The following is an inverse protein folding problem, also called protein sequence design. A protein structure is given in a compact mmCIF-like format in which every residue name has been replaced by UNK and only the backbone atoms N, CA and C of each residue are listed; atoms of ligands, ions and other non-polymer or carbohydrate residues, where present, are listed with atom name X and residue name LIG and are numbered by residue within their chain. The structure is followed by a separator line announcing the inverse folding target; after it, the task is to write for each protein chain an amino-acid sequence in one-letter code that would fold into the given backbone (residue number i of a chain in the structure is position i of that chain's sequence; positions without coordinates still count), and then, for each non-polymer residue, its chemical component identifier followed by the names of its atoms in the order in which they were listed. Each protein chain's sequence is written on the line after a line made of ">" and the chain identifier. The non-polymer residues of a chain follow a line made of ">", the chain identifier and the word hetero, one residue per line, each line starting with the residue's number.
data_IF_307065301898
#
_entry.id   IF_307065301898
#
_cell.length_a   1.000
_cell.length_b   1.000
_cell.length_c   1.000
_cell.angle_alpha   90.00
_cell.angle_beta   90.00
_cell.angle_gamma   90.00
#
_symmetry.space_group_name_H-M   'P 1'
#
loop_
_entity.id
_entity.type
_entity.pdbx_description
1 polymer ?
#
# COMPACT_ATOMS: atom_id res chain seq x y z
N UNK A 1 4.74 -11.50 10.94
CA UNK A 1 3.41 -12.15 10.30
C UNK A 1 2.80 -12.29 9.29
N UNK A 2 2.50 -13.11 8.54
CA UNK A 2 2.17 -13.05 7.04
C UNK A 2 0.58 -12.71 7.24
N UNK A 3 -0.15 -11.80 6.45
CA UNK A 3 -0.88 -10.86 5.68
C UNK A 3 -1.80 -11.83 5.32
N UNK A 4 -3.11 -12.12 5.58
CA UNK A 4 -4.17 -13.16 5.33
C UNK A 4 -4.30 -12.71 3.42
N UNK A 5 -5.29 -13.88 3.28
CA UNK A 5 -5.09 -13.34 1.67
C UNK A 5 -6.20 -12.39 1.30
N UNK A 6 -7.66 -12.47 2.03
CA UNK A 6 -8.35 -11.25 2.22
C UNK A 6 -7.99 -9.87 2.35
N UNK A 7 -7.03 -9.61 3.23
CA UNK A 7 -6.43 -8.65 3.49
C UNK A 7 -5.47 -8.33 2.87
N UNK A 8 -4.50 -9.27 2.12
CA UNK A 8 -3.63 -9.04 0.55
C UNK A 8 -4.36 -8.18 -0.20
N UNK A 9 -5.89 -9.17 -0.61
CA UNK A 9 -6.45 -8.12 -1.93
C UNK A 9 -7.08 -7.52 -1.21
N UNK A 10 -7.75 -6.91 -0.11
CA UNK A 10 -8.29 -5.53 0.31
C UNK A 10 -7.11 -4.73 -0.23
N UNK A 11 -5.72 -4.67 0.09
CA UNK A 11 -4.97 -3.61 0.16
C UNK A 11 -4.82 -3.51 -1.11
N UNK A 12 -4.22 -4.87 -1.89
CA UNK A 12 -4.38 -4.69 -3.07
C UNK A 12 -4.72 -3.52 -3.79
N UNK A 13 -6.18 -3.38 -4.06
CA UNK A 13 -7.01 -2.89 -4.40
C UNK A 13 -6.71 -1.62 -3.95
N UNK A 14 -6.52 -0.96 -2.36
CA UNK A 14 -7.04 0.03 -1.71
C UNK A 14 -5.76 0.58 -2.55
N UNK A 15 -4.65 0.20 -2.08
CA UNK A 15 -3.06 1.04 -2.70
C UNK A 15 -2.85 1.06 -4.35
N UNK A 16 -3.92 0.04 -5.20
CA UNK A 16 -4.12 0.70 -6.47
C UNK A 16 -4.92 1.70 -7.10
N UNK A 17 -6.07 2.07 -6.24
CA UNK A 17 -7.07 3.08 -5.91
C UNK A 17 -5.84 4.25 -5.49
N UNK A 18 -5.61 4.32 -4.75
CA UNK A 18 -4.03 5.31 -4.28
C UNK A 18 -3.42 5.37 -5.00
N UNK A 19 -2.80 5.16 -6.02
CA UNK A 19 -2.01 5.27 -6.61
C UNK A 19 -2.53 5.80 -7.96
N UNK A 20 -3.51 5.13 -8.51
CA UNK A 20 -4.79 6.09 -9.63
C UNK A 20 -4.44 7.22 -9.23
N UNK A 21 -5.28 7.62 -7.75
CA UNK A 21 -5.08 8.81 -7.22
C UNK A 21 -4.52 9.58 -7.38
N UNK A 22 -3.48 9.64 -7.08
CA UNK A 22 -2.03 10.03 -6.48
C UNK A 22 -1.41 10.48 -8.05
N UNK A 23 -1.30 9.67 -8.68
CA UNK A 23 -0.62 10.27 -10.03
C UNK A 23 -1.25 11.12 -10.69
N UNK A 24 -2.80 11.20 -10.51
CA UNK A 24 -3.39 12.06 -11.72
C UNK A 24 -3.19 13.52 -10.91
N UNK A 25 -3.44 13.58 -9.32
CA UNK A 25 -3.34 14.87 -8.69
C UNK A 25 -1.77 15.28 -8.46
N UNK A 26 -0.83 14.06 -8.72
CA UNK A 26 0.87 14.59 -8.53
C UNK A 26 1.35 14.42 -6.98
N UNK A 27 0.70 13.75 -6.08
CA UNK A 27 1.03 13.13 -4.97
C UNK A 27 1.58 11.94 -4.64
N UNK A 28 2.42 12.02 -3.73
CA UNK A 28 3.20 10.64 -3.35
C UNK A 28 3.32 10.87 -2.13
N UNK A 29 3.25 9.29 -1.45
CA UNK A 29 2.53 8.94 0.04
C UNK A 29 4.20 8.44 0.44
N UNK A 30 4.50 8.68 1.76
CA UNK A 30 5.55 8.58 1.74
C UNK A 30 5.73 7.59 3.57
N UNK A 31 5.44 6.78 4.05
CA UNK A 31 5.80 6.48 5.27
C UNK A 31 4.35 6.55 5.97
N UNK A 32 3.36 6.59 5.83
CA UNK A 32 2.04 6.70 6.24
C UNK A 32 0.97 5.74 6.93
N UNK A 33 1.22 5.75 8.52
CA UNK A 33 0.13 4.36 8.74
C UNK A 33 -1.03 4.04 8.67
N UNK A 34 -1.30 2.80 8.38
CA UNK A 34 -2.17 2.70 8.04
C UNK A 34 -3.09 1.44 8.91
N UNK A 35 -4.21 1.91 9.63
CA UNK A 35 -5.24 1.16 10.24
C UNK A 35 -6.15 0.03 9.80
N UNK A 36 -6.39 -1.28 9.81
CA UNK A 36 -7.79 -1.93 9.57
C UNK A 36 -8.41 -1.93 10.91
N UNK A 37 -9.31 -1.58 10.63
CA UNK A 37 -10.39 -1.59 12.13
C UNK A 37 -9.99 -1.70 12.67
N UNK A 38 -9.32 -0.33 13.02
CA UNK A 38 -8.50 0.15 14.08
C UNK A 38 -7.50 -0.32 14.48
N UNK A 39 -6.83 -1.54 13.93
CA UNK A 39 -5.79 -2.08 14.60
C UNK A 39 -4.86 -1.84 13.63
N UNK A 40 -3.50 -1.03 13.62
CA UNK A 40 -2.22 -0.96 13.34
C UNK A 40 -1.88 -1.66 12.47
N UNK A 41 -1.82 -1.86 11.53
CA UNK A 41 -1.30 -2.54 9.99
C UNK A 41 0.30 -2.09 9.38
N UNK A 42 0.92 -1.55 9.61
CA UNK A 42 2.15 -0.71 9.32
C UNK A 42 2.15 0.64 8.84
N UNK A 43 3.26 0.48 7.73
CA UNK A 43 3.25 1.84 7.17
C UNK A 43 3.43 1.69 5.47
N UNK A 44 2.63 2.63 5.28
CA UNK A 44 2.17 2.59 3.47
C UNK A 44 3.56 3.73 2.69
N UNK A 45 3.54 3.20 1.67
CA UNK A 45 4.46 4.25 0.64
C UNK A 45 3.60 4.20 -0.28
N UNK A 46 3.29 4.82 -0.73
CA UNK A 46 2.61 5.03 -2.45
C UNK A 46 3.47 5.67 -3.26
N UNK A 47 4.25 5.14 -4.17
CA UNK A 47 5.31 6.47 -5.15
C UNK A 47 5.13 5.87 -6.39
N UNK A 48 5.53 6.74 -7.29
CA UNK A 48 5.50 6.35 -8.95
C UNK A 48 6.12 5.55 -9.21
N UNK A 49 6.60 4.50 -8.67
CA UNK A 49 7.45 3.39 -9.23
C UNK A 49 7.02 2.05 -8.58
N UNK A 50 6.73 2.16 -7.00
CA UNK A 50 5.89 1.49 -6.25
C UNK A 50 5.27 1.33 -5.41
N UNK A 51 3.96 0.84 -4.66
CA UNK A 51 3.41 0.71 -3.39
C UNK A 51 3.48 -0.48 -2.27
N UNK A 52 3.80 -0.05 -1.70
CA UNK A 52 4.26 -1.50 -0.25
C UNK A 52 3.43 -0.98 0.70
N UNK A 53 3.59 -1.61 1.87
CA UNK A 53 2.90 -2.00 3.47
C UNK A 53 4.17 -2.79 4.18
N UNK A 54 4.84 -1.60 5.24
CA UNK A 54 5.86 -2.08 5.76
C UNK A 54 5.43 -2.09 7.46
N UNK A 55 5.36 -3.47 8.15
CA UNK A 55 5.53 -3.61 9.64
C UNK A 55 6.56 -4.36 9.80
N UNK A 56 7.52 -3.81 11.16
CA UNK A 56 8.53 -4.03 11.64
C UNK A 56 9.38 -4.40 10.84
N UNK A 57 9.92 -3.56 10.14
CA UNK A 57 10.90 -3.11 9.13
C UNK A 57 10.81 -4.70 8.28
N UNK A 58 9.69 -4.81 8.25
CA UNK A 58 9.85 -6.13 6.80
C UNK A 58 8.22 -5.45 5.98
N UNK A 59 8.76 -5.84 5.08
CA UNK A 59 7.72 -5.46 3.76
C UNK A 59 6.82 -6.57 3.52
N UNK A 60 5.48 -6.49 4.33
CA UNK A 60 4.44 -7.26 4.35
C UNK A 60 3.91 -7.62 2.45
N UNK A 61 3.62 -6.77 1.74
CA UNK A 61 3.37 -6.63 0.91
C UNK A 61 3.66 -5.46 -0.28
N UNK A 62 3.77 -5.73 -1.76
CA UNK A 62 4.71 -5.02 -2.31
C UNK A 62 4.10 -4.75 -3.76
N UNK A 63 3.38 -4.26 -4.42
CA UNK A 63 3.06 -4.01 -5.77
C UNK A 63 3.90 -3.04 -6.98
N UNK A 64 4.34 -3.64 -8.05
CA UNK A 64 5.07 -2.85 -8.99
C UNK A 64 4.12 -1.68 -9.79
N UNK A 65 4.39 -0.83 -9.39
CA UNK A 65 3.04 0.18 -10.84
C UNK A 65 3.35 -0.10 -12.20
N UNK A 66 3.85 -0.72 -12.62
CA UNK A 66 4.07 -1.11 -14.06
C UNK A 66 2.92 -1.77 -14.22
N UNK A 67 2.82 -2.44 -13.71
CA UNK A 67 1.11 -3.54 -13.78
C UNK A 67 -0.20 -2.96 -13.88
N UNK A 68 -0.06 -1.45 -13.60
CA UNK A 68 -1.17 -1.11 -13.37
C UNK A 68 -1.35 0.86 -14.50
N UNK A 69 -2.35 0.46 -15.30
CA UNK A 69 -2.88 1.70 -15.70
C UNK A 69 -3.03 2.67 -14.91
#
# INVERSE_FOLDING_TARGET
>A
MNMDINTKKRFTEYLTELHRLNKKHGFTIDNAEVFDKGSFSGYIEVTRESMSIVLDDIVTLEIETDSID
#
